data_IF_866529454578
#
_entry.id   IF_866529454578
#
_cell.length_a   1.000
_cell.length_b   1.000
_cell.length_c   1.000
_cell.angle_alpha   90.00
_cell.angle_beta   90.00
_cell.angle_gamma   90.00
#
_symmetry.space_group_name_H-M   'P 1'
#
loop_
_entity.id
_entity.type
_entity.pdbx_description
1 polymer ?
#
# COMPACT_ATOMS: atom_id res chain seq x y z
N UNK A 1 19.07 -10.07 -38.85
CA UNK A 1 20.00 -11.53 -39.21
C UNK A 1 19.26 -12.29 -37.96
N UNK A 2 18.53 -13.46 -38.66
CA UNK A 2 18.83 -14.91 -38.09
C UNK A 2 19.28 -15.17 -36.83
N UNK A 3 18.80 -15.94 -36.05
CA UNK A 3 17.95 -17.27 -35.88
C UNK A 3 17.81 -17.86 -34.62
N UNK A 4 16.15 -18.47 -34.52
CA UNK A 4 15.66 -19.62 -35.07
C UNK A 4 16.08 -20.46 -34.27
N UNK A 5 15.46 -21.35 -33.46
CA UNK A 5 15.05 -23.07 -33.09
C UNK A 5 16.23 -23.88 -32.41
N UNK A 6 16.05 -25.10 -31.87
CA UNK A 6 15.08 -25.62 -31.70
C UNK A 6 15.66 -27.04 -30.26
N UNK A 7 14.61 -27.84 -29.95
CA UNK A 7 14.27 -28.84 -29.00
C UNK A 7 14.98 -29.45 -28.20
N UNK A 8 14.41 -30.28 -27.43
CA UNK A 8 13.60 -31.55 -26.43
C UNK A 8 14.21 -32.55 -26.51
N UNK A 9 14.63 -33.32 -25.29
CA UNK A 9 15.11 -34.68 -25.18
C UNK A 9 14.01 -35.17 -23.79
N UNK A 10 13.20 -36.26 -24.33
CA UNK A 10 12.25 -36.68 -23.39
C UNK A 10 12.84 -38.18 -23.36
N UNK A 11 13.03 -39.25 -22.47
CA UNK A 11 13.08 -40.92 -22.66
C UNK A 11 13.65 -41.62 -21.29
N UNK A 12 12.17 -42.26 -20.70
CA UNK A 12 11.76 -43.24 -21.02
C UNK A 12 12.47 -44.55 -19.79
N UNK A 13 11.80 -44.91 -19.03
CA UNK A 13 11.25 -46.52 -18.92
C UNK A 13 11.69 -47.20 -17.75
N UNK A 14 10.71 -48.01 -16.54
CA UNK A 14 10.66 -48.70 -16.67
C UNK A 14 9.68 -49.22 -15.37
N UNK A 15 8.81 -50.15 -15.50
CA UNK A 15 7.95 -50.65 -14.81
C UNK A 15 8.21 -52.32 -14.69
N UNK A 16 8.42 -52.60 -13.30
CA UNK A 16 8.24 -54.20 -13.02
C UNK A 16 6.84 -54.32 -11.75
N UNK A 17 6.28 -54.90 -12.19
CA UNK A 17 5.27 -55.66 -11.60
C UNK A 17 5.72 -56.88 -10.60
N UNK A 18 4.48 -56.93 -9.64
CA UNK A 18 4.67 -58.06 -8.30
C UNK A 18 3.17 -58.17 -7.56
N UNK A 19 2.04 -59.15 -8.21
CA UNK A 19 0.86 -59.28 -7.14
C UNK A 19 0.69 -59.97 -5.98
N UNK A 20 -0.21 -59.52 -5.51
CA UNK A 20 -1.12 -60.67 -4.73
C UNK A 20 -0.63 -60.43 -2.81
N UNK A 21 -1.82 -60.61 -2.07
CA UNK A 21 -3.46 -61.09 -1.77
C UNK A 21 -3.64 -60.18 -0.43
N UNK A 22 -4.94 -59.75 -0.33
CA UNK A 22 -5.85 -59.59 1.12
C UNK A 22 -5.95 -59.08 2.00
N UNK A 23 -6.30 -58.13 2.08
CA UNK A 23 -7.73 -58.13 3.87
C UNK A 23 -7.17 -57.65 5.12
N UNK A 24 -7.48 -56.12 5.44
CA UNK A 24 -7.87 -55.78 5.79
C UNK A 24 -8.21 -54.26 6.04
N UNK A 25 -9.73 -54.39 6.39
CA UNK A 25 -10.46 -52.76 6.37
C UNK A 25 -9.71 -51.50 7.62
N UNK A 26 -9.20 -50.59 7.09
CA UNK A 26 -9.09 -49.36 7.52
C UNK A 26 -10.03 -48.30 7.53
N UNK A 27 -10.70 -47.59 8.15
CA UNK A 27 -10.99 -46.23 7.88
C UNK A 27 -10.22 -45.19 7.00
N UNK A 28 -10.48 -45.02 6.36
CA UNK A 28 -9.95 -43.51 5.54
C UNK A 28 -10.72 -42.99 5.80
N UNK A 29 -10.43 -41.65 6.41
CA UNK A 29 -10.93 -40.68 6.84
C UNK A 29 -10.25 -39.43 6.09
N UNK A 30 -11.39 -39.10 4.48
CA UNK A 30 -10.21 -38.16 3.82
C UNK A 30 -10.02 -36.92 4.84
N UNK A 31 -8.53 -37.04 4.52
CA UNK A 31 -8.09 -35.81 4.88
C UNK A 31 -8.10 -34.71 3.71
N UNK A 32 -9.26 -33.73 3.88
CA UNK A 32 -9.64 -32.76 3.08
C UNK A 32 -8.25 -31.84 3.51
N UNK A 33 -7.29 -32.07 2.71
CA UNK A 33 -6.83 -30.48 2.94
C UNK A 33 -7.76 -29.28 2.13
N UNK A 34 -7.91 -28.80 3.13
CA UNK A 34 -8.76 -27.25 2.31
C UNK A 34 -7.50 -26.73 2.62
N UNK A 35 -6.84 -26.84 0.93
CA UNK A 35 -6.44 -25.69 0.38
C UNK A 35 -6.65 -24.18 0.78
N UNK A 36 -7.04 -23.44 1.85
CA UNK A 36 -7.76 -22.22 1.74
C UNK A 36 -6.78 -21.35 0.81
N UNK A 37 -7.17 -21.16 -0.43
CA UNK A 37 -6.61 -20.43 -1.32
C UNK A 37 -6.76 -19.15 -0.83
N UNK A 38 -5.84 -18.45 -0.04
CA UNK A 38 -6.32 -17.32 0.58
C UNK A 38 -5.88 -16.53 -0.82
N UNK A 39 -6.30 -15.50 -1.62
CA UNK A 39 -6.39 -15.14 -2.39
C UNK A 39 -5.31 -13.67 -1.64
N UNK A 40 -3.90 -13.87 -2.12
CA UNK A 40 -3.41 -12.34 -1.38
C UNK A 40 -4.32 -11.21 -2.43
N UNK A 41 -4.65 -10.18 -1.77
CA UNK A 41 -5.03 -9.06 -2.06
C UNK A 41 -3.28 -8.31 -2.71
N UNK A 42 -3.86 -7.57 -4.05
CA UNK A 42 -3.07 -6.91 -4.57
C UNK A 42 -2.34 -5.93 -3.13
N UNK A 43 -1.15 -5.65 -2.47
CA UNK A 43 -0.46 -4.93 -1.99
C UNK A 43 0.88 -4.19 -2.42
N UNK A 44 0.52 -2.68 -2.71
CA UNK A 44 1.06 -1.47 -3.21
C UNK A 44 1.51 -0.81 -1.96
N UNK A 45 2.18 -0.40 -2.51
CA UNK A 45 3.32 1.02 -1.40
C UNK A 45 3.19 2.22 -1.82
N UNK A 46 2.26 3.01 -1.63
CA UNK A 46 1.91 4.37 -1.50
C UNK A 46 2.43 5.42 -1.53
N UNK A 47 3.11 5.66 -0.20
CA UNK A 47 4.27 6.47 0.58
C UNK A 47 4.73 5.29 1.37
N UNK A 48 6.47 5.98 2.19
CA UNK A 48 7.20 5.60 3.12
C UNK A 48 7.73 6.46 3.36
N UNK A 49 8.00 6.52 5.32
CA UNK A 49 8.70 7.46 6.25
C UNK A 49 9.63 6.75 6.46
N UNK A 50 10.86 6.51 6.69
CA UNK A 50 11.34 5.60 6.79
C UNK A 50 13.04 5.82 7.62
N UNK A 51 12.87 5.53 9.11
CA UNK A 51 14.49 5.49 9.36
C UNK A 51 15.84 5.23 8.65
N UNK A 52 15.95 6.17 8.14
CA UNK A 52 16.95 6.17 7.47
C UNK A 52 18.57 6.07 8.23
N UNK A 53 18.62 6.24 9.70
CA UNK A 53 19.97 5.87 10.81
C UNK A 53 20.08 4.28 10.99
N UNK A 54 21.20 4.17 10.72
CA UNK A 54 22.19 3.21 11.12
C UNK A 54 21.56 3.03 12.86
N UNK A 55 20.82 3.37 13.62
CA UNK A 55 20.52 3.38 14.75
C UNK A 55 19.49 2.31 15.31
N UNK A 56 18.45 2.40 14.32
CA UNK A 56 16.99 1.66 14.27
C UNK A 56 16.38 2.18 15.61
N UNK A 57 16.06 3.57 15.67
CA UNK A 57 15.23 4.69 16.88
C UNK A 57 14.52 4.84 16.58
N UNK A 58 13.65 4.62 15.30
CA UNK A 58 12.28 5.51 14.92
C UNK A 58 11.67 4.75 14.26
N UNK A 59 10.54 4.76 14.21
CA UNK A 59 9.77 4.03 13.72
C UNK A 59 9.27 4.26 12.18
N UNK A 60 9.27 3.46 11.23
CA UNK A 60 9.11 3.18 10.33
C UNK A 60 7.78 2.99 9.86
N UNK A 61 7.15 4.13 8.76
CA UNK A 61 5.86 4.41 8.60
C UNK A 61 5.52 3.97 7.23
N UNK A 62 4.65 3.22 6.79
CA UNK A 62 4.01 2.76 5.26
C UNK A 62 2.53 3.50 5.12
N UNK A 63 1.96 4.08 3.89
CA UNK A 63 0.86 4.08 3.34
C UNK A 63 0.98 2.62 2.07
N UNK A 64 0.14 1.90 2.49
CA UNK A 64 -0.07 0.52 1.94
C UNK A 64 -1.54 0.80 1.00
N UNK A 65 -1.71 0.44 -0.49
CA UNK A 65 -3.44 -0.03 -0.77
C UNK A 65 -3.28 -1.40 -0.41
N UNK A 66 -4.58 -1.73 0.10
CA UNK A 66 -5.27 -3.21 0.48
C UNK A 66 -6.20 -3.23 -0.52
N UNK A 67 -6.24 -3.47 -1.85
CA UNK A 67 -7.67 -3.49 -2.58
C UNK A 67 -7.77 -2.26 -2.95
N UNK A 68 -9.28 -1.51 -2.42
CA UNK A 68 -9.15 -0.46 -2.73
C UNK A 68 -9.36 0.70 -1.64
N UNK A 69 -8.74 0.15 -0.19
CA UNK A 69 -8.42 0.75 0.62
C UNK A 69 -6.97 1.46 1.14
N UNK A 70 -7.13 2.58 1.71
CA UNK A 70 -5.81 2.56 2.06
C UNK A 70 -5.20 2.42 3.46
N UNK A 71 -4.11 2.02 3.69
CA UNK A 71 -3.92 1.70 5.05
C UNK A 71 -2.87 1.95 5.96
N UNK A 72 -2.71 2.06 7.18
CA UNK A 72 -1.35 2.43 7.76
C UNK A 72 -0.23 1.83 8.38
N UNK A 73 0.63 1.04 7.91
CA UNK A 73 1.62 0.07 8.98
C UNK A 73 2.78 0.79 9.07
N UNK A 74 3.11 0.89 10.50
CA UNK A 74 3.69 1.18 11.36
C UNK A 74 4.91 -0.08 11.54
N UNK A 75 5.76 0.03 11.87
CA UNK A 75 7.00 -0.68 11.97
C UNK A 75 8.29 -0.50 13.08
N UNK A 76 8.09 -1.31 14.39
CA UNK A 76 8.59 -0.81 15.46
C UNK A 76 10.10 -0.78 15.26
N UNK A 77 11.06 0.09 15.72
CA UNK A 77 12.70 -0.02 15.78
C UNK A 77 13.19 -1.56 15.98
N UNK A 78 13.94 -2.08 15.24
CA UNK A 78 14.21 -3.70 15.40
C UNK A 78 13.72 -4.76 14.88
N UNK A 79 12.75 -4.06 14.03
CA UNK A 79 11.60 -5.67 13.84
C UNK A 79 12.71 -5.84 12.57
N UNK A 80 12.94 -5.28 11.29
CA UNK A 80 13.64 -5.58 10.00
C UNK A 80 14.60 -4.47 10.27
N UNK A 81 15.62 -4.64 8.96
CA UNK A 81 16.98 -4.01 9.29
C UNK A 81 16.59 -2.98 8.15
N UNK A 82 17.51 -2.04 8.47
CA UNK A 82 17.30 -0.73 7.75
C UNK A 82 17.12 -0.96 6.18
N UNK A 83 17.97 -1.65 5.40
CA UNK A 83 17.99 -2.39 3.94
C UNK A 83 16.11 -2.68 3.64
N UNK A 84 16.05 -4.29 4.31
CA UNK A 84 14.41 -4.10 4.10
C UNK A 84 13.39 -2.90 4.26
N UNK A 85 13.76 -2.42 5.22
CA UNK A 85 12.69 -1.48 5.44
C UNK A 85 12.71 -0.03 4.34
N UNK A 86 14.37 0.01 3.74
CA UNK A 86 14.17 1.15 2.87
C UNK A 86 13.94 0.46 1.39
N UNK A 87 13.75 -0.91 1.30
CA UNK A 87 13.21 -1.27 -0.67
C UNK A 87 12.13 -2.23 0.21
N UNK A 88 10.49 -1.35 -0.45
CA UNK A 88 9.38 -2.62 -0.49
C UNK A 88 9.31 -3.47 -1.07
N UNK A 89 10.21 -3.73 -2.38
CA UNK A 89 9.85 -5.18 -3.01
C UNK A 89 10.39 -6.12 -1.77
N UNK A 90 11.10 -6.39 -0.84
CA UNK A 90 12.50 -7.08 0.00
C UNK A 90 11.13 -7.05 1.15
N UNK A 91 10.34 -5.47 1.66
CA UNK A 91 9.39 -5.46 3.00
C UNK A 91 8.40 -6.61 2.66
N UNK A 92 7.56 -6.29 1.43
CA UNK A 92 6.31 -6.81 1.47
C UNK A 92 6.11 -8.33 1.94
N UNK A 93 7.05 -9.31 1.33
CA UNK A 93 7.35 -10.50 1.37
C UNK A 93 7.20 -10.75 3.08
N UNK A 94 7.47 -10.21 3.92
CA UNK A 94 7.92 -10.03 5.42
C UNK A 94 7.14 -9.68 6.03
N UNK A 95 6.21 -9.10 5.54
CA UNK A 95 4.90 -8.44 5.96
C UNK A 95 4.19 -9.79 6.99
N UNK A 96 3.89 -9.71 8.38
CA UNK A 96 2.30 -10.39 8.35
C UNK A 96 1.54 -10.22 7.50
N UNK A 97 0.36 -11.23 7.62
CA UNK A 97 -0.58 -11.68 7.14
C UNK A 97 -1.75 -10.14 7.26
N UNK A 98 -1.80 -9.41 6.53
CA UNK A 98 -2.58 -8.24 6.34
C UNK A 98 -3.91 -8.42 6.17
N UNK A 99 -5.29 -9.18 6.53
CA UNK A 99 -6.27 -9.54 6.06
C UNK A 99 -6.93 -8.11 5.86
N UNK A 100 -8.17 -8.55 4.91
CA UNK A 100 -8.86 -7.78 4.54
C UNK A 100 -10.03 -7.17 5.59
N UNK A 101 -10.35 -6.08 5.83
CA UNK A 101 -11.17 -5.38 7.07
C UNK A 101 -10.99 -4.16 7.51
N UNK A 102 -11.80 -3.47 8.33
CA UNK A 102 -12.36 -2.47 8.81
C UNK A 102 -11.42 -1.62 9.56
N UNK A 103 -10.19 -2.70 10.06
CA UNK A 103 -8.87 -1.91 10.45
C UNK A 103 -8.27 -0.78 9.53
N UNK A 104 -7.76 0.51 10.60
CA UNK A 104 -7.00 1.30 9.78
C UNK A 104 -5.57 1.59 9.58
N UNK A 105 -4.96 1.08 10.66
CA UNK A 105 -4.07 1.22 11.08
C UNK A 105 -3.55 -0.62 11.58
N UNK A 106 -1.76 -0.55 10.97
CA UNK A 106 -1.05 -1.85 12.14
C UNK A 106 -0.09 -1.56 12.57
N UNK A 107 0.31 -2.22 13.92
CA UNK A 107 1.58 -1.78 14.18
C UNK A 107 2.20 -3.16 13.77
N UNK A 108 3.39 -3.33 13.73
CA UNK A 108 4.30 -4.30 12.95
C UNK A 108 5.32 -4.42 14.17
N UNK A 109 5.60 -5.49 15.07
CA UNK A 109 6.50 -5.75 16.14
C UNK A 109 7.24 -7.19 15.91
N UNK A 110 8.56 -7.03 16.51
CA UNK A 110 9.32 -8.39 16.42
C UNK A 110 8.82 -9.13 17.82
N UNK A 111 8.16 -10.10 17.22
CA UNK A 111 7.63 -11.22 18.18
C UNK A 111 9.17 -11.92 19.31
N UNK A 112 8.66 -12.39 20.18
CA UNK A 112 9.37 -13.15 21.48
C UNK A 112 10.02 -14.68 20.46
N UNK A 113 9.57 -14.87 19.42
CA UNK A 113 10.31 -16.13 18.72
C UNK A 113 11.36 -15.61 17.27
N UNK A 114 11.32 -14.19 17.07
CA UNK A 114 12.11 -13.49 16.38
C UNK A 114 11.02 -13.19 15.23
N UNK A 115 10.13 -13.63 15.10
CA UNK A 115 9.05 -13.51 13.70
C UNK A 115 8.68 -12.43 14.17
N UNK A 116 7.79 -11.59 13.02
CA UNK A 116 7.15 -9.99 13.01
C UNK A 116 5.68 -10.71 13.41
N UNK A 117 5.15 -9.98 14.53
CA UNK A 117 3.51 -9.61 14.97
C UNK A 117 3.21 -8.70 14.56
N UNK A 118 1.64 -8.72 14.37
CA UNK A 118 0.99 -7.78 14.00
C UNK A 118 -0.39 -7.48 14.51
N UNK A 119 -0.26 -5.89 15.38
CA UNK A 119 -1.70 -5.67 16.13
C UNK A 119 -2.74 -4.38 15.49
N UNK A 120 -3.56 -5.02 14.65
CA UNK A 120 -4.29 -4.33 14.04
C UNK A 120 -5.76 -3.08 15.02
N UNK A 121 -5.71 -1.92 14.32
CA UNK A 121 -5.91 -0.61 15.09
C UNK A 121 -7.41 -0.19 14.19
N UNK A 122 -8.47 -0.17 14.68
CA UNK A 122 -9.51 0.96 14.05
C UNK A 122 -9.45 2.59 14.71
N UNK A 123 -8.43 3.19 13.99
CA UNK A 123 -8.79 4.33 14.39
C UNK A 123 -9.26 5.78 13.66
N UNK A 124 -9.65 6.82 14.26
CA UNK A 124 -9.73 7.42 13.12
C UNK A 124 -8.57 8.49 13.18
N UNK A 125 -8.19 8.46 11.70
CA UNK A 125 -7.27 9.81 11.30
C UNK A 125 -7.36 10.96 11.45
N UNK A 126 -6.51 11.97 11.56
CA UNK A 126 -6.91 13.14 11.39
C UNK A 126 -6.90 13.43 10.31
N UNK A 127 -7.30 14.56 9.82
CA UNK A 127 -8.11 15.32 8.37
C UNK A 127 -7.94 16.73 8.13
N UNK A 128 -8.11 17.09 7.20
CA UNK A 128 -8.27 18.51 6.28
C UNK A 128 -9.46 19.40 6.92
N UNK A 129 -9.64 19.97 7.83
CA UNK A 129 -10.92 20.61 8.41
C UNK A 129 -11.77 21.44 7.36
N UNK A 130 -10.56 22.28 6.64
CA UNK A 130 -11.29 24.01 5.80
C UNK A 130 -11.35 22.57 4.01
N UNK A 131 -12.87 22.52 3.97
CA UNK A 131 -13.63 21.83 3.19
C UNK A 131 -14.66 22.33 2.38
N UNK A 132 -13.93 23.90 2.25
CA UNK A 132 -14.84 24.66 1.13
C UNK A 132 -15.37 24.38 -0.36
N UNK A 133 -14.56 23.72 -0.51
CA UNK A 133 -14.57 23.22 -2.01
C UNK A 133 -15.78 22.38 -2.40
N UNK A 134 -16.57 22.07 -3.30
CA UNK A 134 -17.89 21.12 -3.41
C UNK A 134 -17.47 19.17 -3.94
N UNK A 135 -16.03 19.69 -4.89
CA UNK A 135 -15.60 18.83 -5.04
C UNK A 135 -14.61 17.91 -4.24
N UNK A 136 -14.89 16.67 -4.27
CA UNK A 136 -14.17 15.48 -3.47
C UNK A 136 -13.52 14.50 -4.89
N UNK A 137 -12.09 14.04 -4.35
CA UNK A 137 -11.78 13.08 -5.52
C UNK A 137 -11.38 12.11 -4.50
N UNK A 138 -11.44 10.87 -5.14
CA UNK A 138 -10.48 9.70 -4.51
C UNK A 138 -9.00 9.69 -4.86
N UNK A 139 -8.38 10.12 -4.05
CA UNK A 139 -6.56 9.71 -4.04
C UNK A 139 -6.29 8.36 -5.34
N UNK A 140 -6.86 7.34 -5.08
CA UNK A 140 -6.83 6.13 -5.53
C UNK A 140 -7.44 5.78 -6.99
N UNK A 141 -8.19 7.02 -7.19
CA UNK A 141 -8.76 7.30 -8.72
C UNK A 141 -8.13 8.58 -9.41
N UNK A 142 -6.74 8.80 -9.37
CA UNK A 142 -5.63 9.99 -9.83
C UNK A 142 -4.51 9.22 -10.10
N UNK A 143 -4.68 8.60 -11.57
CA UNK A 143 -4.04 8.40 -12.15
C UNK A 143 -2.09 9.47 -12.35
N UNK A 144 -0.93 8.49 -11.91
CA UNK A 144 0.37 9.51 -11.33
C UNK A 144 0.39 9.53 -12.26
N UNK A 145 1.18 11.07 -13.14
CA UNK A 145 1.95 11.53 -13.94
C UNK A 145 3.62 11.63 -14.06
N UNK A 146 3.76 12.39 -12.64
CA UNK A 146 4.91 12.35 -12.21
C UNK A 146 4.70 12.94 -10.49
N UNK A 147 5.96 12.45 -9.68
CA UNK A 147 6.42 12.57 -8.57
C UNK A 147 6.83 13.96 -8.48
N UNK A 148 7.20 15.38 -7.79
CA UNK A 148 7.61 16.39 -7.57
C UNK A 148 8.21 16.28 -6.54
N UNK A 149 7.70 16.14 -5.23
CA UNK A 149 8.09 15.62 -3.76
C UNK A 149 7.37 14.83 -3.54
N UNK A 150 7.64 14.00 -2.25
CA UNK A 150 6.76 12.81 -1.60
C UNK A 150 5.44 13.56 -1.17
N UNK A 151 5.21 14.70 -1.21
CA UNK A 151 3.74 14.79 -1.02
C UNK A 151 2.90 15.85 -2.00
N UNK A 152 3.48 16.03 -3.30
CA UNK A 152 3.56 16.99 -4.40
C UNK A 152 3.91 16.02 -5.55
N UNK A 153 2.33 15.94 -6.19
CA UNK A 153 2.60 14.75 -7.37
C UNK A 153 1.47 15.87 -8.70
N UNK A 154 1.99 15.50 -10.20
CA UNK A 154 1.45 15.80 -11.15
C UNK A 154 0.49 14.26 -11.59
N UNK A 155 -0.62 14.89 -11.57
CA UNK A 155 -2.41 13.86 -11.95
C UNK A 155 -2.73 13.91 -12.78
N UNK A 156 -3.42 12.84 -13.71
CA UNK A 156 -4.68 13.44 -14.70
C UNK A 156 -5.55 13.41 -14.11
N UNK A 157 -5.89 14.57 -14.31
CA UNK A 157 -7.65 14.72 -13.75
C UNK A 157 -8.06 15.37 -15.00
N UNK A 158 -9.55 15.29 -15.25
CA UNK A 158 -10.53 15.99 -16.17
C UNK A 158 -10.08 15.96 -17.20
N UNK A 159 -9.35 14.90 -18.16
CA UNK A 159 -8.61 14.93 -19.23
C UNK A 159 -7.19 15.36 -19.10
N UNK A 160 -7.20 16.50 -18.32
CA UNK A 160 -5.99 17.81 -18.24
C UNK A 160 -4.81 17.06 -17.12
N UNK A 161 -3.43 17.52 -16.88
CA UNK A 161 -2.93 17.38 -16.39
C UNK A 161 -3.26 18.42 -14.79
N UNK A 162 -2.77 18.08 -13.17
CA UNK A 162 -3.12 18.69 -12.05
C UNK A 162 -2.26 18.74 -11.25
N UNK A 163 -2.03 19.50 -10.35
CA UNK A 163 -1.33 19.08 -9.20
C UNK A 163 -1.80 18.73 -8.05
N UNK A 164 -1.68 17.28 -7.18
CA UNK A 164 -2.60 16.72 -6.21
C UNK A 164 -0.88 17.45 -4.95
N UNK A 165 -1.55 18.09 -4.18
CA UNK A 165 -0.88 18.31 -2.57
C UNK A 165 -1.78 16.92 -1.73
N UNK A 166 -1.34 16.33 -1.39
CA UNK A 166 -1.00 15.35 -0.18
C UNK A 166 -0.54 15.23 1.06
N UNK A 167 -1.16 14.65 2.62
CA UNK A 167 -0.85 14.40 3.30
C UNK A 167 -0.98 13.09 3.57
N UNK A 168 0.48 12.80 3.69
CA UNK A 168 0.74 11.49 3.62
C UNK A 168 0.43 10.57 4.55
N UNK A 169 0.84 11.09 5.77
CA UNK A 169 0.81 10.98 7.00
C UNK A 169 0.07 12.09 8.39
N UNK A 170 -0.30 11.61 9.47
CA UNK A 170 -0.90 12.50 10.42
C UNK A 170 -0.20 13.05 10.82
N UNK A 171 0.95 13.48 10.98
CA UNK A 171 1.62 14.48 11.29
C UNK A 171 1.91 15.31 10.46
N UNK A 172 1.17 15.61 8.92
CA UNK A 172 1.53 16.17 8.05
C UNK A 172 0.09 17.02 7.68
N UNK A 173 -0.83 16.61 8.35
CA UNK A 173 -2.21 17.34 8.22
C UNK A 173 -1.86 18.80 8.75
N UNK A 174 -1.30 18.84 10.13
CA UNK A 174 -1.15 19.96 9.96
C UNK A 174 -1.35 20.96 9.52
N UNK A 175 -0.12 20.62 8.71
CA UNK A 175 0.67 21.89 7.29
C UNK A 175 -0.09 21.32 6.38
N UNK A 176 -0.85 20.67 6.05
CA UNK A 176 -2.00 20.79 4.96
C UNK A 176 -3.03 21.34 5.09
N UNK A 177 -3.59 21.59 6.56
CA UNK A 177 -4.63 22.41 6.91
C UNK A 177 -4.19 23.65 6.17
N UNK A 178 -3.11 24.19 7.32
CA UNK A 178 -2.12 25.69 6.87
C UNK A 178 -2.45 26.30 4.79
N UNK A 179 -2.11 24.74 4.76
CA UNK A 179 -2.01 25.85 3.00
C UNK A 179 -3.25 25.50 2.67
N UNK A 180 -4.30 24.90 2.62
CA UNK A 180 -5.88 24.55 2.11
C UNK A 180 -6.26 26.11 2.53
N UNK A 181 -6.06 26.76 3.91
CA UNK A 181 -6.82 27.65 4.62
C UNK A 181 -6.06 29.00 3.48
N UNK A 182 -4.67 28.94 3.30
CA UNK A 182 -3.96 29.66 2.32
C UNK A 182 -5.11 30.05 0.78
N UNK A 183 -4.93 28.49 0.23
CA UNK A 183 -5.93 28.38 -0.55
C UNK A 183 -7.11 29.15 -1.00
N UNK A 184 -8.01 28.88 0.21
CA UNK A 184 -9.18 29.21 0.38
C UNK A 184 -9.67 30.99 0.57
N UNK A 185 -8.29 31.40 1.05
CA UNK A 185 -8.17 32.78 1.42
C UNK A 185 -8.06 33.65 -0.41
N UNK A 186 -7.01 32.92 -1.05
CA UNK A 186 -6.80 33.91 -2.76
C UNK A 186 -7.78 33.00 -3.48
N UNK A 187 -8.43 32.27 -2.96
CA UNK A 187 -9.48 31.50 -4.24
C UNK A 187 -10.46 32.56 -4.65
N UNK A 188 -10.43 32.42 -6.20
CA UNK A 188 -11.37 33.71 -6.83
C UNK A 188 -10.50 35.23 -7.46
N UNK A 189 -9.42 35.58 -6.65
CA UNK A 189 -8.33 36.77 -6.76
C UNK A 189 -7.41 37.03 -7.81
N UNK A 190 -7.58 35.38 -8.24
CA UNK A 190 -7.07 35.28 -9.67
C UNK A 190 -4.82 35.33 -9.23
N UNK A 191 -4.74 35.18 -7.90
CA UNK A 191 -3.10 35.57 -7.70
C UNK A 191 -2.19 34.07 -7.29
N UNK A 192 -3.18 32.73 -7.72
CA UNK A 192 -2.66 31.17 -7.20
C UNK A 192 -3.50 30.66 -8.23
N UNK A 193 -2.85 29.30 -8.51
CA UNK A 193 -3.65 28.52 -9.60
C UNK A 193 -4.96 28.04 -8.83
N UNK A 194 -5.44 27.78 -9.79
CA UNK A 194 -7.48 27.49 -9.63
C UNK A 194 -7.35 26.42 -8.61
N UNK A 195 -8.14 26.31 -7.12
CA UNK A 195 -8.85 25.08 -6.49
C UNK A 195 -9.56 24.09 -7.43
N UNK A 196 -9.16 23.23 -7.54
CA UNK A 196 -10.20 22.19 -8.76
C UNK A 196 -10.98 21.00 -7.56
N UNK A 197 -10.58 21.07 -6.57
CA UNK A 197 -11.34 20.11 -5.43
C UNK A 197 -10.26 19.21 -4.03
N UNK A 198 -11.03 18.71 -2.91
CA UNK A 198 -10.35 18.25 -2.24
C UNK A 198 -10.14 16.71 -2.82
N UNK A 199 -8.76 16.46 -2.08
CA UNK A 199 -8.59 14.97 -1.91
C UNK A 199 -8.45 13.77 -1.09
N UNK A 200 -9.72 12.44 -0.95
CA UNK A 200 -9.86 11.87 -0.05
C UNK A 200 -9.32 10.78 -0.10
N UNK A 201 -9.25 10.04 1.08
CA UNK A 201 -9.38 8.73 1.32
C UNK A 201 -10.59 7.93 2.33
N UNK A 202 -11.46 7.47 0.76
CA UNK A 202 -12.72 7.25 1.25
C UNK A 202 -13.36 8.76 1.57
N UNK A 203 -13.90 8.79 3.15
CA UNK A 203 -14.12 10.12 3.11
C UNK A 203 -13.27 11.04 3.68
N UNK A 204 -12.30 10.83 4.46
CA UNK A 204 -11.00 11.30 4.89
C UNK A 204 -10.16 12.68 4.28
N UNK A 205 -10.73 13.89 4.52
CA UNK A 205 -9.93 14.48 3.56
C UNK A 205 -8.68 14.62 3.85
N UNK A 206 -7.67 14.56 2.79
CA UNK A 206 -5.99 14.42 3.04
C UNK A 206 -5.11 15.61 2.04
N UNK A 207 -5.98 16.26 1.52
CA UNK A 207 -5.24 17.29 0.28
C UNK A 207 -5.79 17.79 -0.39
N UNK A 208 -5.36 18.66 -1.61
CA UNK A 208 -6.24 19.03 -2.58
C UNK A 208 -5.92 19.21 -4.06
N UNK A 209 -6.33 19.39 -4.71
CA UNK A 209 -5.89 19.32 -6.17
C UNK A 209 -5.86 20.90 -6.67
N UNK A 210 -5.17 21.45 -7.54
CA UNK A 210 -4.67 22.39 -8.32
C UNK A 210 -3.97 22.65 -9.46
N UNK A 211 -5.02 23.50 -10.47
CA UNK A 211 -4.12 23.36 -12.01
C UNK A 211 -2.87 23.37 -11.91
N UNK A 212 -2.56 23.05 -12.70
CA UNK A 212 -0.92 22.79 -13.03
C UNK A 212 -0.95 24.05 -14.40
N UNK A 213 0.49 25.11 -13.68
CA UNK A 213 0.34 26.24 -14.31
C UNK A 213 1.77 25.81 -15.00
N UNK A 214 1.74 26.63 -16.54
CA UNK A 214 2.51 25.90 -17.52
C UNK A 214 3.77 27.46 -17.72
#
# INVERSE_FOLDING_TARGET
RKASFLYIGYTHGRRRSGEFWHRRGRNVIPFMCKSVITIRMVQEILSMDVDASDTDTEESIYRLRIGKQVKYVTIEPGTFPSDVLSFPVDLLPLLPHLPPGNWVQVRVMRGSDGNPTAQFMDVTLPEVREQWHPNKVDDLSLPLVKIITSRVRVVQYASRPAIAKIARFDFEIAQMERETVVYRAIDGLGVGPAFLGHIVEGDRVIGFLVEQVH
#
